data_IF_314544568720
#
_entry.id   IF_314544568720
#
_cell.length_a   1.000
_cell.length_b   1.000
_cell.length_c   1.000
_cell.angle_alpha   90.00
_cell.angle_beta   90.00
_cell.angle_gamma   90.00
#
_symmetry.space_group_name_H-M   'P 1'
#
loop_
_entity.id
_entity.type
_entity.pdbx_description
1 polymer ?
#
# COMPACT_ATOMS: atom_id res chain seq x y z
N UNK A 1 17.15 -3.27 4.26
CA UNK A 1 16.34 -2.42 4.02
C UNK A 1 16.16 -3.36 2.57
N UNK A 2 14.94 -3.61 2.55
CA UNK A 2 15.02 -4.38 1.42
C UNK A 2 13.93 -3.11 0.42
N UNK A 3 15.13 -3.02 -0.62
CA UNK A 3 14.70 -2.44 -1.75
C UNK A 3 14.47 -3.32 -2.53
N UNK A 4 14.38 -4.58 -2.88
CA UNK A 4 14.10 -5.10 -4.00
C UNK A 4 13.13 -6.27 -3.58
N UNK A 5 12.14 -6.61 -4.74
CA UNK A 5 11.20 -7.36 -4.67
C UNK A 5 12.14 -9.00 -4.94
N UNK A 6 12.48 -9.74 -3.94
CA UNK A 6 12.53 -10.98 -4.05
C UNK A 6 11.77 -11.89 -4.99
N UNK A 7 12.32 -13.33 -5.76
CA UNK A 7 11.50 -13.91 -6.69
C UNK A 7 10.86 -14.48 -6.06
N UNK A 8 9.89 -15.22 -6.59
CA UNK A 8 8.89 -16.09 -5.06
C UNK A 8 9.52 -17.48 -4.95
N UNK A 9 10.29 -18.67 -5.90
CA UNK A 9 10.85 -19.01 -5.53
C UNK A 9 11.74 -19.23 -4.29
N UNK A 10 12.56 -17.99 -4.35
CA UNK A 10 13.82 -17.75 -2.81
C UNK A 10 12.70 -17.35 -1.90
N UNK A 11 11.25 -16.76 -1.99
CA UNK A 11 10.09 -16.84 -0.74
C UNK A 11 10.11 -17.78 -0.05
N UNK A 12 9.44 -18.90 -1.17
CA UNK A 12 9.22 -20.12 -0.75
C UNK A 12 9.99 -20.87 0.29
N UNK A 13 11.47 -20.89 -0.51
CA UNK A 13 12.34 -21.49 0.60
C UNK A 13 12.50 -21.01 1.79
N UNK A 14 12.81 -19.75 1.64
CA UNK A 14 13.13 -18.99 2.71
C UNK A 14 11.85 -19.21 3.77
N UNK A 15 10.10 -19.24 3.41
CA UNK A 15 8.94 -19.88 4.06
C UNK A 15 9.71 -21.12 4.74
N UNK A 16 10.04 -22.26 3.79
CA UNK A 16 10.10 -23.34 4.01
C UNK A 16 11.35 -23.12 5.52
N UNK A 17 12.14 -22.56 5.29
CA UNK A 17 12.92 -22.34 6.25
C UNK A 17 12.61 -22.20 7.86
N UNK A 18 11.72 -21.28 7.56
CA UNK A 18 10.71 -20.38 8.96
C UNK A 18 10.27 -21.60 9.56
N UNK A 19 9.21 -22.21 8.40
CA UNK A 19 8.32 -23.13 9.40
C UNK A 19 9.26 -24.45 9.48
N UNK A 20 10.32 -25.14 9.18
CA UNK A 20 11.28 -26.40 9.93
C UNK A 20 11.91 -25.36 10.82
N UNK A 21 12.23 -24.46 10.87
CA UNK A 21 12.90 -23.75 12.21
C UNK A 21 11.41 -23.65 13.35
N UNK A 22 10.26 -23.30 13.25
CA UNK A 22 8.73 -22.75 14.31
C UNK A 22 8.59 -24.54 14.68
N UNK A 23 8.76 -25.46 13.63
CA UNK A 23 8.24 -26.67 14.73
C UNK A 23 9.56 -27.32 15.09
N UNK A 24 10.76 -27.11 14.52
CA UNK A 24 11.79 -26.93 15.86
C UNK A 24 12.26 -28.46 15.06
N UNK A 25 12.53 -28.79 13.50
CA UNK A 25 13.17 -29.78 13.21
C UNK A 25 14.74 -29.61 12.54
N UNK A 26 15.16 -30.17 13.39
CA UNK A 26 16.68 -30.30 13.36
C UNK A 26 16.96 -31.88 13.03
N UNK A 27 17.78 -31.44 11.55
CA UNK A 27 17.97 -32.62 11.14
C UNK A 27 17.06 -33.91 10.62
N UNK A 28 17.12 -34.93 10.07
CA UNK A 28 15.95 -35.60 9.33
C UNK A 28 14.54 -36.24 9.94
N UNK A 29 14.96 -35.73 10.99
CA UNK A 29 13.67 -36.00 11.70
C UNK A 29 12.11 -35.67 11.72
N UNK A 30 10.77 -36.23 11.08
CA UNK A 30 9.67 -35.97 10.66
C UNK A 30 9.53 -35.49 12.04
N UNK A 31 9.02 -34.46 12.70
CA UNK A 31 8.17 -33.62 13.70
C UNK A 31 6.61 -33.71 13.22
N UNK A 32 5.45 -33.87 14.37
CA UNK A 32 4.31 -33.73 14.07
C UNK A 32 3.91 -32.61 14.16
N UNK A 33 3.42 -31.96 12.62
CA UNK A 33 2.72 -30.15 12.87
C UNK A 33 1.45 -30.56 13.22
N UNK A 34 0.83 -29.99 14.39
CA UNK A 34 -0.52 -29.72 14.85
C UNK A 34 -1.62 -29.07 14.16
N UNK A 35 -1.23 -27.99 13.29
CA UNK A 35 -1.75 -26.92 12.64
C UNK A 35 -1.00 -26.79 11.25
N UNK A 36 -1.92 -26.62 10.35
CA UNK A 36 -1.36 -26.06 9.06
C UNK A 36 -0.70 -24.54 8.96
N UNK A 37 0.35 -24.56 8.43
CA UNK A 37 0.81 -23.13 7.96
C UNK A 37 -0.25 -22.29 8.19
N UNK A 38 -0.89 -22.16 7.21
CA UNK A 38 -1.81 -21.14 6.62
C UNK A 38 -2.56 -20.90 7.72
N UNK A 39 -3.05 -22.09 8.49
CA UNK A 39 -4.22 -21.08 9.57
C UNK A 39 -3.18 -20.70 10.60
N UNK A 40 -1.92 -20.95 10.76
CA UNK A 40 -0.97 -20.16 11.87
C UNK A 40 -0.73 -18.42 11.26
N UNK A 41 -0.97 -18.57 9.80
CA UNK A 41 -0.93 -16.81 9.06
C UNK A 41 -2.07 -15.86 9.15
N UNK A 42 -3.23 -17.20 9.34
CA UNK A 42 -4.43 -15.99 9.74
C UNK A 42 -4.69 -15.23 10.60
N UNK A 43 -4.80 -14.32 10.66
CA UNK A 43 -4.99 -12.59 11.37
C UNK A 43 -6.31 -13.60 12.58
N UNK A 44 -6.18 -14.07 13.50
CA UNK A 44 -7.16 -14.32 14.97
C UNK A 44 -7.09 -12.81 16.05
N UNK A 45 -7.82 -13.30 17.11
CA UNK A 45 -8.33 -11.68 17.87
C UNK A 45 -7.00 -11.68 18.79
N UNK A 46 -7.46 -9.86 19.09
CA UNK A 46 -6.52 -9.29 19.60
C UNK A 46 -5.47 -10.56 20.97
N UNK A 47 -4.16 -10.32 20.84
CA UNK A 47 -3.49 -11.33 21.86
C UNK A 47 -2.82 -12.48 21.26
N UNK A 48 -2.89 -12.82 19.86
CA UNK A 48 -2.28 -14.08 19.14
C UNK A 48 -1.55 -13.75 18.68
N UNK A 49 -0.32 -14.53 18.43
CA UNK A 49 0.99 -14.19 17.22
C UNK A 49 0.36 -14.45 16.22
N UNK A 50 0.60 -13.38 15.08
CA UNK A 50 0.00 -13.69 14.24
C UNK A 50 1.77 -13.54 13.27
N UNK A 51 1.49 -15.43 12.88
CA UNK A 51 3.10 -15.28 12.16
C UNK A 51 2.45 -15.01 10.43
N UNK A 52 2.84 -14.10 9.58
CA UNK A 52 2.80 -13.46 8.32
C UNK A 52 3.75 -14.24 7.11
N UNK A 53 3.16 -14.33 6.67
CA UNK A 53 3.39 -14.77 5.23
C UNK A 53 4.82 -13.83 4.43
N UNK A 54 5.84 -14.17 4.39
CA UNK A 54 7.35 -13.93 4.27
C UNK A 54 6.68 -12.65 2.98
N UNK A 55 6.35 -13.04 1.76
CA UNK A 55 5.71 -12.72 0.82
C UNK A 55 5.01 -11.31 1.37
N UNK A 56 3.92 -11.81 1.90
CA UNK A 56 3.01 -10.14 2.43
C UNK A 56 4.01 -9.15 3.31
N UNK A 57 4.64 -9.89 4.13
CA UNK A 57 5.81 -8.84 4.30
C UNK A 57 6.67 -8.05 3.76
N UNK A 58 7.39 -8.90 2.67
CA UNK A 58 8.50 -8.38 1.82
C UNK A 58 7.52 -6.65 0.99
N UNK A 59 6.70 -7.05 0.91
CA UNK A 59 5.35 -6.25 -0.60
C UNK A 59 5.23 -5.28 1.01
N UNK A 60 4.88 -5.76 1.70
CA UNK A 60 4.63 -4.29 2.96
C UNK A 60 6.01 -3.48 3.28
N UNK A 61 7.07 -3.79 2.78
CA UNK A 61 8.24 -3.34 3.06
C UNK A 61 8.31 -2.18 1.52
N UNK A 62 8.41 -2.99 0.68
CA UNK A 62 8.03 -1.93 -0.56
C UNK A 62 7.09 -1.25 -0.56
N UNK A 63 6.08 -0.98 -0.28
CA UNK A 63 4.85 -0.24 -0.19
C UNK A 63 5.73 0.97 0.85
N UNK A 64 6.19 0.79 1.98
CA UNK A 64 6.61 1.60 2.86
C UNK A 64 7.94 2.11 2.41
N UNK A 65 8.96 1.88 1.10
CA UNK A 65 9.69 2.45 0.54
C UNK A 65 9.13 3.50 -0.23
N UNK A 66 7.74 3.27 -0.91
CA UNK A 66 7.43 3.97 -1.72
C UNK A 66 6.53 5.13 -1.03
N UNK A 67 6.13 4.83 -0.08
CA UNK A 67 5.43 5.66 0.75
C UNK A 67 6.61 6.78 1.42
N UNK A 68 7.77 6.91 1.35
CA UNK A 68 9.01 7.80 2.23
C UNK A 68 9.27 8.51 0.86
N UNK A 69 8.95 7.90 -0.33
CA UNK A 69 9.30 8.91 -1.58
C UNK A 69 7.70 9.59 -1.80
N UNK A 70 6.56 9.22 -1.56
CA UNK A 70 5.40 10.58 -1.31
C UNK A 70 5.81 11.30 -0.17
N UNK A 71 6.35 11.27 0.71
CA UNK A 71 6.44 11.79 2.29
C UNK A 71 7.50 12.51 2.56
N UNK A 72 8.62 12.04 2.40
CA UNK A 72 10.23 12.87 2.81
C UNK A 72 10.88 12.64 1.48
N UNK A 73 10.48 14.47 0.75
CA UNK A 73 11.30 14.90 -0.17
C UNK A 73 12.92 15.57 0.14
N UNK A 74 13.13 14.92 1.09
CA UNK A 74 14.71 15.98 1.95
C UNK A 74 15.38 15.05 1.49
N UNK A 75 15.20 13.42 1.71
CA UNK A 75 16.05 12.15 1.24
C UNK A 75 16.43 12.47 0.65
N UNK A 76 18.11 11.41 0.64
CA UNK A 76 18.83 11.30 -0.46
C UNK A 76 17.99 10.56 -1.84
N UNK A 77 17.56 9.47 -1.08
CA UNK A 77 16.33 8.05 -1.77
C UNK A 77 15.86 8.43 -2.79
N UNK A 78 15.00 9.60 -1.64
CA UNK A 78 14.32 10.99 -3.00
C UNK A 78 14.74 11.48 -4.05
N UNK A 79 15.64 12.51 -3.53
CA UNK A 79 16.62 13.09 -4.63
C UNK A 79 17.21 12.39 -5.63
N UNK A 80 17.60 11.30 -5.65
CA UNK A 80 18.03 10.17 -6.46
C UNK A 80 17.00 9.46 -7.71
N UNK A 81 15.81 8.98 -6.70
CA UNK A 81 14.80 8.61 -7.49
C UNK A 81 14.09 9.07 -8.43
N UNK A 82 13.81 10.97 -7.94
CA UNK A 82 13.63 11.85 -8.41
C UNK A 82 13.80 12.30 -9.55
N UNK A 83 15.42 12.73 -9.50
CA UNK A 83 16.10 12.93 -10.71
C UNK A 83 16.06 12.13 -11.96
N UNK A 84 16.28 10.70 -11.96
CA UNK A 84 16.53 10.10 -12.70
C UNK A 84 15.04 9.24 -13.42
N UNK A 85 13.67 9.29 -12.33
CA UNK A 85 12.69 8.81 -12.91
C UNK A 85 11.19 9.13 -12.96
N UNK A 86 11.35 10.37 -12.13
CA UNK A 86 9.87 11.70 -11.79
C UNK A 86 10.37 12.92 -11.93
N UNK A 87 11.11 13.47 -12.54
CA UNK A 87 11.91 14.92 -12.56
C UNK A 87 10.13 15.84 -12.61
N UNK A 88 9.79 15.78 -12.98
CA UNK A 88 8.17 16.68 -13.65
C UNK A 88 7.26 15.59 -13.10
N UNK A 89 6.89 15.86 -11.70
CA UNK A 89 5.39 15.10 -10.93
C UNK A 89 5.51 14.25 -9.89
N UNK A 90 5.16 13.44 -9.63
CA UNK A 90 4.71 12.53 -8.18
C UNK A 90 5.49 10.90 -8.60
N UNK A 91 5.88 10.10 -7.68
CA UNK A 91 5.43 8.72 -7.87
C UNK A 91 4.36 8.12 -8.02
N UNK A 92 3.09 8.66 -8.09
CA UNK A 92 2.08 8.15 -8.36
C UNK A 92 1.88 7.98 -9.65
N UNK A 93 2.42 8.90 -10.49
CA UNK A 93 2.81 9.00 -11.96
C UNK A 93 3.71 8.40 -12.82
N UNK A 94 4.63 8.40 -12.22
CA UNK A 94 5.86 7.98 -12.14
C UNK A 94 5.82 6.61 -13.88
N UNK A 95 6.57 7.12 -14.98
CA UNK A 95 6.63 5.42 -16.06
C UNK A 95 7.78 4.47 -15.27
N UNK A 96 7.36 3.61 -15.59
CA UNK A 96 8.22 1.90 -15.61
C UNK A 96 8.55 2.11 -17.38
N UNK A 97 9.68 2.23 -17.03
CA UNK A 97 10.71 2.21 -18.02
C UNK A 97 11.21 1.07 -18.51
N UNK A 98 11.30 0.16 -19.59
CA UNK A 98 11.90 -1.07 -19.37
C UNK A 98 13.41 -1.11 -19.26
N UNK A 99 14.10 0.18 -19.63
CA UNK A 99 15.77 0.35 -19.21
C UNK A 99 15.70 0.19 -16.96
N UNK A 100 14.99 0.53 -16.80
CA UNK A 100 14.30 0.89 -15.49
C UNK A 100 15.25 -0.40 -14.22
N UNK A 101 15.90 0.20 -13.43
CA UNK A 101 17.01 -0.36 -12.59
C UNK A 101 15.65 -1.57 -12.13
N UNK A 102 16.10 -2.94 -11.46
CA UNK A 102 15.49 -3.72 -10.65
C UNK A 102 14.84 -3.10 -9.24
N UNK A 103 15.81 -1.90 -8.71
CA UNK A 103 14.93 -1.64 -7.40
C UNK A 103 13.80 -0.45 -8.00
N UNK A 104 13.82 0.63 -9.04
CA UNK A 104 12.81 1.00 -9.52
C UNK A 104 11.73 0.37 -9.52
N UNK A 105 11.49 -0.91 -10.68
CA UNK A 105 10.36 -1.73 -10.99
C UNK A 105 10.06 -2.55 -9.52
N UNK A 106 10.68 -2.73 -8.48
CA UNK A 106 10.19 -3.14 -7.28
C UNK A 106 9.53 -2.26 -6.36
N UNK A 107 9.96 -1.09 -6.43
CA UNK A 107 8.75 0.24 -5.77
C UNK A 107 7.66 0.35 -6.73
N UNK A 108 7.86 0.48 -8.05
CA UNK A 108 6.59 0.26 -8.59
C UNK A 108 5.70 -0.40 -8.41
N UNK A 109 6.07 -1.84 -8.13
CA UNK A 109 5.22 -2.73 -7.45
C UNK A 109 4.82 -2.96 -6.08
N UNK A 110 5.39 -1.61 -5.30
CA UNK A 110 4.60 -1.00 -3.66
C UNK A 110 4.05 -0.14 -3.82
N UNK A 111 3.83 0.89 -5.04
CA UNK A 111 3.04 1.88 -5.61
C UNK A 111 1.43 1.23 -5.94
N UNK A 112 1.73 -0.07 -6.88
CA UNK A 112 0.46 0.05 -7.20
C UNK A 112 -0.58 -0.85 -5.97
N UNK A 113 -0.23 -1.23 -4.84
CA UNK A 113 -0.56 -1.89 -4.13
C UNK A 113 -1.62 -0.59 -2.73
N UNK A 114 -0.01 0.60 -2.92
CA UNK A 114 -0.85 1.90 -2.39
C UNK A 114 -1.87 2.50 -3.44
N UNK A 115 -1.83 2.26 -4.68
CA UNK A 115 -2.49 3.11 -5.63
C UNK A 115 -4.29 1.91 -5.19
N UNK A 116 -4.27 0.42 -5.07
CA UNK A 116 -5.15 -0.15 -4.72
C UNK A 116 -5.90 0.04 -2.83
N UNK A 117 -4.75 0.53 -2.05
CA UNK A 117 -5.37 0.47 -0.63
C UNK A 117 -5.40 1.72 -0.39
N UNK A 118 -4.74 3.01 -0.59
CA UNK A 118 -5.06 4.08 -0.28
C UNK A 118 -5.93 4.56 -0.22
N UNK A 119 -6.67 5.79 0.69
CA UNK A 119 -7.77 6.67 0.50
C UNK A 119 -7.27 7.51 1.01
N UNK A 120 -7.98 8.78 0.81
CA UNK A 120 -7.85 10.12 1.01
C UNK A 120 -8.01 10.44 2.76
N UNK A 121 -7.61 11.00 3.45
CA UNK A 121 -8.00 11.80 4.41
C UNK A 121 -8.66 13.15 4.00
N UNK A 122 -9.00 13.45 4.26
CA UNK A 122 -10.32 14.73 4.37
C UNK A 122 -9.67 15.73 4.86
N UNK A 123 -8.69 17.26 4.42
CA UNK A 123 -8.45 18.15 5.44
C UNK A 123 -9.43 19.09 4.68
N UNK A 124 -9.19 19.98 4.08
CA UNK A 124 -9.96 20.69 3.40
C UNK A 124 -10.79 20.76 2.28
N UNK A 125 -10.25 19.56 1.44
CA UNK A 125 -10.65 18.65 0.66
C UNK A 125 -10.58 19.93 -0.70
N UNK A 126 -9.54 20.76 -1.06
CA UNK A 126 -9.15 21.41 -2.30
C UNK A 126 -8.53 20.44 -3.07
N UNK A 127 -7.73 19.37 -2.81
CA UNK A 127 -7.16 18.67 -3.82
C UNK A 127 -8.04 17.48 -4.00
N UNK A 128 -8.76 17.05 -3.95
CA UNK A 128 -9.34 15.64 -3.75
C UNK A 128 -11.64 15.83 -4.53
N UNK A 129 -11.11 15.16 -5.50
CA UNK A 129 -12.31 15.09 -6.26
C UNK A 129 -13.18 14.04 -5.72
N UNK A 130 -14.53 14.73 -5.77
CA UNK A 130 -15.39 13.57 -5.09
C UNK A 130 -15.91 12.42 -6.04
N UNK A 131 -15.91 11.96 -7.40
CA UNK A 131 -16.07 11.04 -7.82
C UNK A 131 -15.28 10.24 -8.23
N UNK A 132 -13.80 11.30 -8.68
CA UNK A 132 -12.26 10.64 -9.11
C UNK A 132 -11.64 9.86 -8.33
N UNK A 133 -11.40 10.66 -6.62
CA UNK A 133 -10.89 9.79 -5.87
C UNK A 133 -11.06 9.01 -4.98
N UNK A 134 -10.73 8.06 -4.33
CA UNK A 134 -10.87 7.39 -2.96
C UNK A 134 -11.04 8.04 -1.65
N UNK A 135 -12.33 8.65 -1.26
CA UNK A 135 -12.05 9.38 0.03
C UNK A 135 -12.96 8.64 1.24
N UNK A 136 -14.13 7.90 0.41
CA UNK A 136 -14.96 7.18 1.29
C UNK A 136 -14.59 6.19 2.61
N UNK A 137 -14.95 6.43 3.95
CA UNK A 137 -14.07 5.32 4.72
C UNK A 137 -15.49 4.22 4.72
N UNK A 138 -15.56 3.63 3.25
CA UNK A 138 -16.05 2.23 3.29
C UNK A 138 -15.24 1.64 2.47
N UNK A 139 -15.51 0.05 3.52
CA UNK A 139 -14.37 -0.73 2.88
C UNK A 139 -14.71 -1.63 1.90
N UNK A 140 -15.74 -1.92 0.83
CA UNK A 140 -16.31 -2.43 -0.49
C UNK A 140 -16.19 -1.20 -1.39
N UNK A 141 -16.13 0.46 -1.15
CA UNK A 141 -16.60 1.22 -2.63
C UNK A 141 -16.24 2.41 -1.41
N UNK A 142 -14.64 2.87 -1.78
CA UNK A 142 -14.00 4.09 -1.05
C UNK A 142 -14.34 5.20 -1.91
N UNK A 143 -15.20 5.04 -3.31
CA UNK A 143 -15.34 5.88 -4.36
C UNK A 143 -17.21 6.55 -4.07
N UNK A 144 -17.32 7.26 -4.48
CA UNK A 144 -19.01 7.47 -4.51
C UNK A 144 -19.26 7.10 -6.18
N UNK A 145 -20.34 6.15 -5.70
CA UNK A 145 -21.31 5.29 -6.82
C UNK A 145 -21.93 6.09 -7.56
N UNK A 146 -22.96 7.55 -6.92
CA UNK A 146 -23.70 8.25 -8.10
C UNK A 146 -23.47 8.56 -9.53
N UNK A 147 -24.05 9.09 -9.79
CA UNK A 147 -23.58 10.19 -11.74
C UNK A 147 -23.28 11.56 -10.70
N UNK A 148 -22.48 11.86 -11.88
CA UNK A 148 -22.28 13.32 -11.57
C UNK A 148 -23.78 14.07 -11.62
N UNK A 149 -23.66 14.88 -10.72
CA UNK A 149 -24.92 15.88 -10.51
C UNK A 149 -24.67 17.08 -11.64
N UNK A 150 -25.46 17.21 -12.36
CA UNK A 150 -24.75 18.26 -12.84
C UNK A 150 -24.86 19.75 -12.67
N UNK A 151 -25.80 20.18 -11.56
CA UNK A 151 -25.63 21.19 -10.60
C UNK A 151 -24.26 21.47 -10.02
N UNK A 152 -23.81 20.22 -9.45
CA UNK A 152 -22.38 20.65 -8.99
C UNK A 152 -21.09 20.75 -10.09
N UNK A 153 -21.11 22.22 -9.95
CA UNK A 153 -19.84 23.02 -10.81
C UNK A 153 -18.66 22.50 -10.35
N UNK A 154 -18.17 22.81 -8.90
CA UNK A 154 -17.16 22.56 -8.76
C UNK A 154 -17.04 20.73 -8.36
N UNK A 155 -16.09 19.90 -8.82
CA UNK A 155 -15.89 18.62 -8.85
C UNK A 155 -15.14 17.98 -7.59
N UNK A 156 -15.06 19.57 -6.18
CA UNK A 156 -14.04 19.04 -5.35
C UNK A 156 -14.90 18.79 -4.21
N UNK A 157 -14.12 17.84 -3.01
CA UNK A 157 -14.24 17.61 -2.22
C UNK A 157 -15.19 19.28 -1.34
N UNK A 158 -13.85 20.28 -1.18
CA UNK A 158 -14.40 21.28 -0.34
C UNK A 158 -15.73 21.77 -0.66
N UNK A 159 -15.93 21.91 -1.50
CA UNK A 159 -17.67 22.24 -1.94
C UNK A 159 -18.83 22.06 -1.08
N UNK A 160 -18.39 20.52 -0.72
CA UNK A 160 -19.45 20.07 0.57
C UNK A 160 -18.75 19.86 1.88
N UNK A 161 -18.70 20.88 2.19
CA UNK A 161 -17.51 21.22 3.46
C UNK A 161 -17.98 22.84 3.90
N UNK A 162 -18.52 22.69 4.81
CA UNK A 162 -19.13 24.40 5.62
C UNK A 162 -17.51 24.98 5.77
N UNK A 163 -16.67 25.50 5.38
CA UNK A 163 -15.40 25.84 5.97
C UNK A 163 -14.92 26.02 7.05
N UNK A 164 -16.05 27.59 7.61
CA UNK A 164 -15.81 28.07 8.77
C UNK A 164 -16.58 27.39 10.07
N UNK A 165 -17.05 26.28 9.57
CA UNK A 165 -17.90 25.97 10.68
C UNK A 165 -17.36 23.86 10.55
N UNK A 166 -16.27 23.77 9.73
CA UNK A 166 -15.42 22.46 9.47
C UNK A 166 -16.39 21.46 9.85
N UNK A 167 -17.86 21.47 9.49
CA UNK A 167 -18.54 20.64 9.37
C UNK A 167 -18.95 20.31 7.24
N UNK A 168 -19.79 19.11 7.46
CA UNK A 168 -20.32 18.87 6.49
C UNK A 168 -21.65 19.55 5.76
N UNK A 169 -22.17 19.63 4.85
CA UNK A 169 -23.14 20.09 4.55
C UNK A 169 -24.08 19.01 4.39
N UNK A 170 -25.32 19.12 5.04
CA UNK A 170 -25.86 17.99 5.40
C UNK A 170 -27.39 18.23 4.31
N UNK A 171 -27.21 18.72 3.31
CA UNK A 171 -28.09 18.83 1.64
C UNK A 171 -27.32 19.00 0.56
N UNK A 172 -27.18 18.58 0.17
CA UNK A 172 -26.67 18.25 -1.17
C UNK A 172 -27.38 17.52 -2.06
#
# INVERSE_FOLDING_TARGET
MSCFKLPIGLCHEIETLIKKFFWGQRGEGRKVHWLKWEELCKSKSPGVWVLRIYLCSMMLLLVKQTWWLLHDKTSLFYRVFKSKYFPNGTIMDAANPSSASYAWRSIIRGREVIKKGAIWRIGDGKFVDIWADRWLPRKYSPRVLSSRLDELTDSKVCSLIYVDQKQWKTKV
#
